data_IF_125655749992
#
_entry.id   IF_125655749992
#
_cell.length_a   1.000
_cell.length_b   1.000
_cell.length_c   1.000
_cell.angle_alpha   90.00
_cell.angle_beta   90.00
_cell.angle_gamma   90.00
#
_symmetry.space_group_name_H-M   'P 1'
#
loop_
_entity.id
_entity.type
_entity.pdbx_description
1 polymer ?
#
# COMPACT_ATOMS: atom_id res chain seq x y z
N UNK A 1 45.85 -32.94 22.07
CA UNK A 1 45.67 -31.63 20.82
C UNK A 1 44.78 -31.12 20.58
N UNK A 2 43.88 -30.32 20.93
CA UNK A 2 42.67 -29.86 20.57
C UNK A 2 42.61 -28.66 19.88
N UNK A 3 42.02 -29.21 18.15
CA UNK A 3 41.85 -28.15 17.48
C UNK A 3 40.35 -28.15 16.80
N UNK A 4 39.81 -27.03 18.05
CA UNK A 4 38.45 -26.12 18.25
C UNK A 4 38.05 -26.45 16.66
N UNK A 5 36.29 -26.82 16.35
CA UNK A 5 35.68 -26.20 15.39
C UNK A 5 35.18 -25.13 15.85
N UNK A 6 35.62 -23.81 15.04
CA UNK A 6 34.95 -22.82 14.83
C UNK A 6 33.79 -23.29 13.98
N UNK A 7 33.06 -22.59 15.16
CA UNK A 7 31.12 -22.76 14.54
C UNK A 7 31.19 -21.15 14.02
N UNK A 8 31.26 -21.17 12.78
CA UNK A 8 31.09 -19.71 11.95
C UNK A 8 29.53 -19.34 12.14
N UNK A 9 29.15 -18.14 13.46
CA UNK A 9 27.65 -18.09 12.90
C UNK A 9 27.25 -17.52 12.10
N UNK A 10 26.75 -17.77 10.96
CA UNK A 10 26.09 -17.00 10.17
C UNK A 10 24.72 -17.14 10.32
N UNK A 11 23.71 -15.67 9.89
CA UNK A 11 23.25 -15.12 8.79
C UNK A 11 21.59 -15.00 10.25
N UNK A 12 21.44 -14.12 10.86
CA UNK A 12 19.81 -13.62 11.01
C UNK A 12 19.85 -12.74 10.01
N UNK A 13 19.08 -13.96 9.12
CA UNK A 13 18.15 -13.94 7.38
C UNK A 13 17.15 -12.37 7.46
N UNK A 14 16.65 -12.51 6.51
CA UNK A 14 15.27 -11.27 6.19
C UNK A 14 14.20 -11.66 7.23
N UNK A 15 14.14 -12.82 7.91
CA UNK A 15 13.28 -13.26 8.50
C UNK A 15 12.63 -12.12 10.36
N UNK A 16 13.52 -11.95 10.77
CA UNK A 16 13.31 -10.92 11.81
C UNK A 16 12.87 -9.71 11.33
N UNK A 17 13.25 -8.94 10.15
CA UNK A 17 13.18 -7.51 9.65
C UNK A 17 11.36 -8.03 9.66
N UNK A 18 10.77 -8.87 9.16
CA UNK A 18 9.49 -9.02 8.66
C UNK A 18 8.84 -9.56 9.29
N UNK A 19 9.20 -10.41 10.50
CA UNK A 19 8.39 -10.23 11.94
C UNK A 19 8.19 -8.90 12.68
N UNK A 20 9.13 -8.09 12.91
CA UNK A 20 9.41 -6.56 13.39
C UNK A 20 8.12 -5.83 13.07
N UNK A 21 8.22 -6.30 11.13
CA UNK A 21 7.42 -5.09 10.66
C UNK A 21 5.88 -5.25 11.04
N UNK A 22 5.51 -6.51 10.58
CA UNK A 22 4.20 -7.25 10.74
C UNK A 22 3.45 -7.16 12.23
N UNK A 23 4.56 -7.23 13.30
CA UNK A 23 4.19 -6.43 14.78
C UNK A 23 3.60 -5.57 14.85
N UNK A 24 4.58 -4.24 13.90
CA UNK A 24 4.13 -3.07 13.63
C UNK A 24 3.11 -2.39 13.59
N UNK A 25 2.81 -3.48 12.39
CA UNK A 25 1.23 -3.55 11.32
C UNK A 25 0.10 -3.85 12.21
N UNK A 26 0.36 -4.88 12.93
CA UNK A 26 -0.95 -5.44 13.93
C UNK A 26 -0.98 -4.31 15.29
N UNK A 27 -0.12 -4.08 15.81
CA UNK A 27 -0.12 -2.86 16.71
C UNK A 27 -0.98 -1.28 16.30
N UNK A 28 -0.58 -1.06 14.92
CA UNK A 28 -1.11 -0.27 14.32
C UNK A 28 -1.92 -0.51 13.71
N UNK A 29 -2.98 -1.47 13.12
CA UNK A 29 -4.53 -2.04 13.68
C UNK A 29 -4.99 -1.69 15.00
N UNK A 30 -4.34 -2.57 16.06
CA UNK A 30 -5.31 -2.45 17.26
C UNK A 30 -5.06 -1.24 17.81
N UNK A 31 -4.04 0.06 17.67
CA UNK A 31 -4.44 1.13 17.78
C UNK A 31 -5.57 1.93 17.17
N UNK A 32 -5.50 1.34 15.65
CA UNK A 32 -6.97 2.40 14.75
C UNK A 32 -8.03 1.65 16.32
N UNK A 33 -8.60 0.24 15.94
CA UNK A 33 -9.29 0.37 16.29
C UNK A 33 -9.42 0.55 18.04
N UNK A 34 -8.73 1.25 18.90
CA UNK A 34 -8.67 1.56 20.29
C UNK A 34 -9.28 3.20 19.92
N UNK A 35 -9.31 3.72 18.59
CA UNK A 35 -8.82 5.34 18.28
C UNK A 35 -10.52 5.74 18.01
N UNK A 36 -10.94 4.75 17.15
CA UNK A 36 -11.82 4.41 16.23
C UNK A 36 -13.51 4.15 17.27
N UNK A 37 -12.98 3.08 18.16
CA UNK A 37 -13.62 2.53 19.25
C UNK A 37 -14.79 3.16 19.81
N UNK A 38 -14.43 4.80 20.12
CA UNK A 38 -15.32 5.30 20.32
C UNK A 38 -16.72 5.46 19.61
N UNK A 39 -16.39 5.38 17.80
CA UNK A 39 -17.61 5.73 17.43
C UNK A 39 -18.88 4.44 17.18
N UNK A 40 -20.22 5.45 17.29
CA UNK A 40 -20.86 4.09 17.32
C UNK A 40 -21.83 3.58 16.45
N UNK A 41 -21.93 2.33 16.24
CA UNK A 41 -22.66 1.89 14.66
C UNK A 41 -23.98 2.82 14.28
N UNK A 42 -23.83 2.71 12.44
CA UNK A 42 -24.81 3.98 12.15
C UNK A 42 -26.24 3.85 12.83
N UNK A 43 -27.16 4.36 12.95
CA UNK A 43 -28.92 3.88 13.50
C UNK A 43 -29.61 3.99 12.35
N UNK A 44 -28.87 5.23 11.15
CA UNK A 44 -29.55 4.96 9.86
C UNK A 44 -29.33 4.53 8.82
N UNK A 45 -29.68 4.40 8.02
CA UNK A 45 -29.20 4.09 6.56
C UNK A 45 -27.47 3.82 6.51
N UNK A 46 -26.82 3.39 6.04
CA UNK A 46 -25.58 3.80 5.47
C UNK A 46 -25.61 4.30 4.56
N UNK A 47 -24.58 5.25 4.04
CA UNK A 47 -24.03 5.92 2.18
C UNK A 47 -24.16 5.18 1.78
N UNK A 48 -25.14 4.41 0.57
CA UNK A 48 -25.28 3.43 -0.13
C UNK A 48 -26.01 3.50 -0.69
N UNK A 49 -26.66 3.25 -1.69
CA UNK A 49 -27.27 2.60 -2.92
C UNK A 49 -27.67 1.25 -2.69
N UNK A 50 -28.71 0.94 -2.25
CA UNK A 50 -29.06 -0.34 -1.91
C UNK A 50 -30.07 -1.00 -2.97
N UNK A 51 -30.45 0.22 -4.08
CA UNK A 51 -31.62 -0.19 -5.38
C UNK A 51 -30.76 -1.39 -6.26
N UNK A 52 -29.47 -0.59 -6.49
CA UNK A 52 -29.18 -1.36 -7.30
C UNK A 52 -27.57 -1.85 -7.27
N UNK A 53 -26.91 -1.27 -6.64
CA UNK A 53 -25.42 -1.52 -6.22
C UNK A 53 -24.83 -2.33 -5.23
N UNK A 54 -25.84 -2.24 -3.86
CA UNK A 54 -25.47 -3.19 -2.64
C UNK A 54 -26.77 -3.96 -2.04
N UNK A 55 -26.40 -5.16 -2.20
CA UNK A 55 -27.26 -5.95 -1.22
C UNK A 55 -27.89 -5.54 0.38
N UNK A 56 -29.09 -5.20 0.31
CA UNK A 56 -30.24 -4.52 1.27
C UNK A 56 -29.57 -4.87 2.54
N UNK A 57 -29.42 -7.14 2.63
CA UNK A 57 -28.98 -7.45 3.82
C UNK A 57 -27.81 -7.31 4.08
N UNK A 58 -26.55 -7.44 3.33
CA UNK A 58 -25.89 -6.79 3.70
C UNK A 58 -25.65 -5.48 4.07
N UNK A 59 -26.32 -4.31 3.63
CA UNK A 59 -26.23 -3.26 4.56
C UNK A 59 -26.79 -3.35 5.66
N UNK A 60 -27.84 -3.67 6.11
CA UNK A 60 -28.40 -3.83 7.10
C UNK A 60 -27.06 -4.54 7.98
N UNK A 61 -26.37 -5.62 7.73
CA UNK A 61 -25.62 -6.74 8.82
C UNK A 61 -24.11 -5.88 9.22
N UNK A 62 -24.05 -4.99 8.20
CA UNK A 62 -23.09 -3.37 8.50
C UNK A 62 -23.17 -2.64 9.27
N UNK A 63 -24.17 -2.60 10.00
CA UNK A 63 -24.83 -1.72 10.52
C UNK A 63 -25.60 -2.42 12.19
N UNK A 64 -25.52 -3.63 11.92
CA UNK A 64 -26.29 -4.42 13.18
C UNK A 64 -25.33 -5.71 13.45
N UNK A 65 -24.42 -5.79 12.74
CA UNK A 65 -23.81 -7.30 13.37
C UNK A 65 -22.21 -6.67 14.15
N UNK A 66 -21.55 -7.35 14.76
CA UNK A 66 -19.99 -7.00 15.58
C UNK A 66 -19.46 -6.31 14.22
N UNK A 67 -18.57 -5.58 14.61
CA UNK A 67 -17.98 -4.48 13.69
C UNK A 67 -16.84 -5.66 13.05
N UNK A 68 -16.57 -6.47 14.00
CA UNK A 68 -15.20 -7.34 13.54
C UNK A 68 -15.67 -8.80 12.55
N UNK A 69 -16.66 -9.20 12.64
CA UNK A 69 -17.73 -10.11 11.81
C UNK A 69 -17.88 -9.51 10.25
N UNK A 70 -17.78 -8.26 10.25
CA UNK A 70 -18.05 -7.97 9.01
C UNK A 70 -16.81 -8.53 7.90
N UNK A 71 -17.35 -8.95 6.48
CA UNK A 71 -16.89 -9.67 5.61
C UNK A 71 -15.93 -8.90 4.38
N UNK A 72 -14.96 -8.81 3.99
CA UNK A 72 -14.22 -8.48 2.86
C UNK A 72 -15.58 -8.24 1.39
N UNK A 73 -16.69 -9.37 1.33
CA UNK A 73 -17.84 -9.15 1.12
C UNK A 73 -18.57 -7.41 1.21
N UNK A 74 -18.89 -7.56 2.16
CA UNK A 74 -19.50 -6.31 3.11
C UNK A 74 -18.75 -4.93 2.37
N UNK A 75 -17.43 -5.07 2.27
CA UNK A 75 -16.62 -3.69 2.19
C UNK A 75 -16.55 -3.50 0.70
N UNK A 76 -16.47 -4.52 -0.03
CA UNK A 76 -16.40 -4.51 -1.15
C UNK A 76 -17.25 -4.05 -2.03
N UNK A 77 -19.02 -4.19 -1.56
CA UNK A 77 -19.93 -3.88 -2.12
C UNK A 77 -20.32 -2.39 -1.29
N UNK A 78 -19.87 -2.06 -0.28
CA UNK A 78 -20.24 -0.65 0.38
C UNK A 78 -18.71 -0.23 -0.34
N UNK A 79 -17.87 -0.65 -0.84
CA UNK A 79 -16.71 1.12 -1.39
C UNK A 79 -17.31 0.98 -3.19
N UNK A 80 -18.28 -0.03 -3.86
CA UNK A 80 -18.43 -0.26 -5.04
C UNK A 80 -19.98 0.45 -5.00
N UNK A 81 -20.28 0.65 -4.29
CA UNK A 81 -21.75 1.44 -4.21
C UNK A 81 -22.12 2.87 -4.50
N UNK A 82 -23.09 3.27 -5.69
CA UNK A 82 -23.44 4.34 -5.60
C UNK A 82 -23.56 4.95 -4.18
N UNK A 83 -23.09 6.32 -3.88
CA UNK A 83 -22.46 7.26 -2.67
C UNK A 83 -22.45 8.28 -2.82
N UNK A 84 -22.54 9.47 -1.82
CA UNK A 84 -22.79 10.92 -1.85
C UNK A 84 -21.22 11.38 -2.52
N UNK A 85 -21.29 12.61 -2.79
CA UNK A 85 -20.13 13.55 -3.60
C UNK A 85 -19.39 13.28 -1.89
N UNK A 86 -19.78 13.99 -0.54
CA UNK A 86 -19.61 14.32 0.85
C UNK A 86 -19.95 12.76 1.22
N UNK A 87 -18.89 12.44 2.22
CA UNK A 87 -19.07 11.42 2.91
C UNK A 87 -19.42 11.09 4.61
N UNK A 88 -20.36 10.36 5.17
CA UNK A 88 -20.71 10.98 6.65
C UNK A 88 -19.97 10.64 7.17
N UNK A 89 -19.11 11.53 7.88
CA UNK A 89 -17.55 10.84 8.88
C UNK A 89 -17.90 10.24 9.89
N UNK A 90 -19.00 9.54 10.70
CA UNK A 90 -19.28 8.71 11.71
C UNK A 90 -19.39 7.63 11.30
N UNK A 91 -20.08 7.52 10.26
CA UNK A 91 -20.45 6.30 9.15
C UNK A 91 -18.84 5.61 9.04
N UNK A 92 -17.52 6.45 8.02
CA UNK A 92 -16.81 5.95 8.40
C UNK A 92 -15.62 5.92 9.00
N UNK A 93 -15.95 6.45 10.07
CA UNK A 93 -14.47 6.45 11.21
C UNK A 93 -15.60 5.14 12.07
N UNK A 94 -16.81 5.09 11.95
CA UNK A 94 -17.08 3.37 12.52
C UNK A 94 -16.52 2.35 11.85
N UNK A 95 -16.63 2.49 10.60
CA UNK A 95 -16.05 1.42 9.59
C UNK A 95 -15.11 1.06 9.42
N UNK A 96 -14.00 1.99 9.52
CA UNK A 96 -13.17 1.92 9.11
C UNK A 96 -11.70 1.57 10.09
N UNK A 97 -11.80 0.99 11.15
CA UNK A 97 -10.62 -0.25 11.81
C UNK A 97 -10.97 -1.13 10.89
N UNK A 98 -12.08 -1.77 10.48
CA UNK A 98 -11.78 -3.06 10.21
C UNK A 98 -12.19 -2.89 8.79
N UNK A 99 -12.25 -1.99 7.72
CA UNK A 99 -11.19 -1.62 6.43
C UNK A 99 -10.40 -1.99 6.88
N UNK A 100 -9.54 -1.00 7.53
CA UNK A 100 -8.03 -1.21 7.40
C UNK A 100 -7.51 -2.57 7.92
N UNK A 101 -8.16 -3.11 8.81
CA UNK A 101 -7.58 -4.64 9.17
C UNK A 101 -8.25 -5.78 8.11
N UNK A 102 -8.93 -5.74 7.14
CA UNK A 102 -9.38 -6.61 5.97
C UNK A 102 -7.92 -6.03 4.75
N UNK A 103 -8.03 -4.39 4.88
CA UNK A 103 -6.88 -4.22 3.49
C UNK A 103 -5.37 -4.62 4.33
N UNK A 104 -4.69 -4.85 5.36
CA UNK A 104 -3.68 -5.66 5.57
C UNK A 104 -4.20 -6.59 5.51
N UNK A 105 -5.08 -7.40 5.61
CA UNK A 105 -5.25 -9.34 5.36
C UNK A 105 -4.68 -9.43 3.66
N UNK A 106 -5.06 -8.61 3.07
CA UNK A 106 -5.16 -8.89 1.74
C UNK A 106 -6.27 -8.64 1.01
N UNK A 107 -7.36 -8.64 1.42
CA UNK A 107 -8.82 -8.63 1.15
C UNK A 107 -8.75 -7.20 0.02
N UNK A 108 -9.82 -8.27 -1.28
CA UNK A 108 -9.72 -7.15 -1.94
C UNK A 108 -11.22 -6.47 -1.99
N UNK A 109 -11.19 -4.86 -1.57
CA UNK A 109 -12.31 -4.66 -0.91
C UNK A 109 -12.75 -3.24 -2.19
N UNK A 110 -12.49 -3.20 -3.09
CA UNK A 110 -13.24 -2.70 -4.47
C UNK A 110 -12.72 -3.12 -5.58
N UNK A 111 -12.93 -2.56 -7.04
CA UNK A 111 -12.63 -3.14 -8.02
C UNK A 111 -11.69 -2.86 -8.55
N UNK A 112 -10.98 -1.24 -7.94
CA UNK A 112 -9.57 -0.55 -7.94
C UNK A 112 -9.12 -0.61 -6.96
N UNK A 113 -7.87 -0.73 -6.58
CA UNK A 113 -7.10 -0.72 -5.47
C UNK A 113 -6.77 0.63 -5.08
N UNK A 114 -6.44 1.53 -5.85
CA UNK A 114 -6.64 3.34 -5.59
C UNK A 114 -7.63 3.89 -4.87
N UNK A 115 -8.55 3.33 -5.19
CA UNK A 115 -10.01 3.48 -4.68
C UNK A 115 -10.46 2.69 -3.15
N UNK A 116 -9.83 2.24 -2.47
CA UNK A 116 -10.05 1.03 -1.40
C UNK A 116 -10.24 1.80 -0.21
N UNK A 117 -10.21 3.49 -0.11
CA UNK A 117 -9.69 4.03 0.89
C UNK A 117 -10.33 5.60 0.46
N UNK A 118 -11.23 5.52 -0.62
CA UNK A 118 -11.34 6.82 -1.26
C UNK A 118 -12.65 7.65 -0.47
N UNK A 119 -13.64 6.49 0.13
CA UNK A 119 -14.78 6.85 1.09
C UNK A 119 -14.16 7.86 2.31
N UNK A 120 -13.25 7.63 2.91
CA UNK A 120 -11.98 8.49 3.90
C UNK A 120 -11.62 9.46 3.71
N UNK A 121 -10.86 10.15 2.11
CA UNK A 121 -11.02 10.97 1.77
C UNK A 121 -12.15 11.89 1.15
N UNK A 122 -13.30 11.40 1.12
CA UNK A 122 -14.42 12.28 1.01
C UNK A 122 -14.93 13.09 2.04
N UNK A 123 -14.52 12.42 3.30
CA UNK A 123 -15.18 13.34 4.60
C UNK A 123 -14.71 14.65 4.27
N UNK A 124 -15.84 15.35 4.71
CA UNK A 124 -15.58 16.87 5.21
C UNK A 124 -14.40 17.46 5.89
N UNK A 125 -13.71 18.29 5.44
CA UNK A 125 -12.14 19.14 6.31
C UNK A 125 -12.91 18.98 7.34
N UNK A 126 -11.24 18.22 8.01
CA UNK A 126 -11.51 18.34 9.80
C UNK A 126 -12.20 17.59 10.31
N UNK A 127 -12.73 16.68 9.38
CA UNK A 127 -13.57 15.71 10.13
C UNK A 127 -12.78 14.67 10.71
N UNK A 128 -11.52 14.57 10.56
CA UNK A 128 -10.89 13.68 11.08
C UNK A 128 -9.89 14.81 12.70
N UNK A 129 -10.00 14.08 13.96
CA UNK A 129 -8.84 15.03 14.59
C UNK A 129 -7.37 14.53 14.09
N UNK A 130 -7.15 14.92 14.46
CA UNK A 130 -5.18 14.97 15.45
C UNK A 130 -4.53 13.32 15.51
N UNK A 131 -5.53 13.41 16.41
CA UNK A 131 -5.30 11.36 16.80
C UNK A 131 -5.77 10.45 15.85
N UNK A 132 -7.09 10.94 15.68
CA UNK A 132 -7.84 9.76 14.34
C UNK A 132 -6.37 9.78 12.77
N UNK A 133 -6.50 11.19 12.44
CA UNK A 133 -5.28 11.25 11.04
C UNK A 133 -4.05 10.72 11.60
N UNK A 134 -3.71 10.69 13.03
CA UNK A 134 -2.23 10.17 13.31
C UNK A 134 -2.29 8.48 13.48
N UNK A 135 -3.53 7.99 13.86
CA UNK A 135 -3.85 6.30 13.57
C UNK A 135 -3.67 5.96 12.13
N UNK A 136 -3.82 6.40 11.41
CA UNK A 136 -4.23 6.35 10.02
C UNK A 136 -2.92 6.73 9.31
N UNK A 137 -2.12 7.13 9.64
CA UNK A 137 -0.51 7.74 8.98
C UNK A 137 -0.31 6.82 9.70
N UNK A 138 0.21 6.02 11.44
CA UNK A 138 0.84 5.00 11.54
C UNK A 138 0.58 3.49 11.11
N UNK A 139 -1.03 3.50 10.10
CA UNK A 139 -1.41 2.21 9.49
C UNK A 139 -0.53 2.09 8.51
N UNK A 140 -0.54 3.49 7.99
CA UNK A 140 -0.37 3.50 6.02
C UNK A 140 1.29 3.36 5.69
N UNK A 141 2.01 4.05 7.04
CA UNK A 141 3.73 3.74 6.84
C UNK A 141 3.97 2.78 7.41
N UNK A 142 2.89 1.66 8.49
CA UNK A 142 3.59 0.31 8.87
C UNK A 142 3.17 -0.39 7.71
N UNK A 143 2.06 -0.74 6.66
CA UNK A 143 1.39 -0.98 5.70
C UNK A 143 2.55 -0.95 4.55
N UNK A 144 3.09 0.48 4.12
CA UNK A 144 3.88 0.13 3.11
C UNK A 144 5.33 0.05 3.28
N UNK A 145 5.33 -0.10 4.90
CA UNK A 145 7.13 -0.64 5.04
C UNK A 145 6.90 -2.01 4.94
N UNK A 146 6.48 -2.57 5.23
CA UNK A 146 6.05 -4.09 5.34
C UNK A 146 5.94 -4.61 3.26
N UNK A 147 4.68 -3.64 3.09
CA UNK A 147 5.07 -4.24 1.74
C UNK A 147 6.47 -3.70 0.99
N UNK A 148 7.04 -2.80 0.65
CA UNK A 148 8.36 -2.87 0.36
C UNK A 148 9.05 -4.12 0.79
N UNK A 149 9.15 -4.76 1.89
CA UNK A 149 9.83 -5.44 1.79
C UNK A 149 9.31 -7.06 1.69
N UNK A 150 8.49 -7.07 0.78
CA UNK A 150 7.21 -7.90 0.76
C UNK A 150 7.76 -8.15 -1.12
N UNK A 151 8.71 -8.67 -2.14
CA UNK A 151 8.99 -8.35 -3.13
C UNK A 151 8.35 -10.30 -3.65
N UNK A 152 8.89 -11.16 -3.10
CA UNK A 152 8.98 -12.11 -3.64
C UNK A 152 7.60 -12.74 -3.76
N UNK A 153 6.51 -12.79 -3.35
CA UNK A 153 5.84 -13.53 -3.13
C UNK A 153 4.40 -12.81 -3.03
N UNK A 154 4.45 -11.86 -4.62
CA UNK A 154 3.28 -10.56 -4.68
C UNK A 154 2.05 -10.91 -4.06
N UNK A 155 1.74 -12.33 -4.77
CA UNK A 155 0.14 -12.43 -4.21
C UNK A 155 -0.18 -12.87 -2.89
N UNK A 156 1.09 -12.84 -1.85
CA UNK A 156 0.99 -12.98 -0.35
C UNK A 156 1.32 -11.68 0.13
N UNK A 157 2.16 -10.85 -0.09
CA UNK A 157 2.14 -9.41 -0.03
C UNK A 157 1.14 -8.73 0.83
N UNK A 158 1.20 -7.50 1.43
CA UNK A 158 0.20 -6.97 1.64
C UNK A 158 -0.12 -5.74 0.30
N UNK A 159 0.45 -5.45 -1.04
CA UNK A 159 0.32 -5.05 -1.80
C UNK A 159 0.00 -5.51 -2.40
N UNK A 160 -0.97 -7.05 -2.51
CA UNK A 160 -1.80 -7.61 -3.53
C UNK A 160 -1.19 -7.71 -4.89
N UNK A 161 -0.39 -8.10 -5.14
CA UNK A 161 0.45 -7.79 -6.30
C UNK A 161 0.02 -6.00 -7.75
N UNK A 162 -0.31 -5.34 -6.45
CA UNK A 162 -0.07 -3.52 -6.76
C UNK A 162 1.11 -3.21 -6.80
N UNK A 163 0.98 -1.87 -7.41
CA UNK A 163 3.09 -1.29 -7.70
C UNK A 163 2.72 -0.55 -6.44
N UNK A 164 3.38 -0.24 -5.83
CA UNK A 164 3.73 1.23 -4.81
C UNK A 164 3.15 1.79 -4.86
N UNK A 165 3.56 2.93 -6.60
CA UNK A 165 2.65 4.40 -6.65
C UNK A 165 0.90 4.10 -6.66
N UNK A 166 0.68 2.88 -6.76
CA UNK A 166 -0.78 2.56 -6.67
C UNK A 166 -0.66 2.69 -5.48
N UNK A 167 -0.39 1.55 -4.07
CA UNK A 167 -0.43 2.09 -3.17
C UNK A 167 -0.11 3.32 -2.48
N UNK A 168 0.26 4.02 -2.36
CA UNK A 168 0.68 5.25 -2.84
C UNK A 168 -0.64 6.19 -2.54
N UNK A 169 -1.11 6.19 -4.01
CA UNK A 169 -2.41 6.76 -4.31
C UNK A 169 -4.01 6.23 -3.74
N UNK A 170 -3.73 4.79 -3.27
CA UNK A 170 -4.68 4.55 -2.20
C UNK A 170 -4.87 5.37 -1.15
N UNK A 171 -3.72 5.77 -0.56
CA UNK A 171 -3.08 6.45 0.75
C UNK A 171 -3.87 8.08 0.58
N UNK A 172 -3.09 8.60 -0.51
CA UNK A 172 -3.45 9.68 -0.98
C UNK A 172 -5.17 9.80 -1.20
N UNK A 173 -5.63 9.12 -1.50
CA UNK A 173 -7.07 8.82 -1.84
C UNK A 173 -7.79 8.91 -0.31
N UNK A 174 -7.12 8.80 1.01
CA UNK A 174 -7.66 8.71 2.36
C UNK A 174 -7.23 9.72 3.12
N UNK A 175 -6.16 10.86 2.51
CA UNK A 175 -6.11 11.96 3.14
C UNK A 175 -4.57 12.05 3.48
N UNK A 176 -3.68 10.89 3.66
CA UNK A 176 -2.62 10.48 4.71
C UNK A 176 -1.48 11.46 3.83
N UNK A 177 -0.65 11.80 4.59
CA UNK A 177 0.62 12.36 4.12
C UNK A 177 1.41 11.23 3.65
N UNK A 178 1.75 11.68 2.35
CA UNK A 178 3.22 10.90 1.63
C UNK A 178 4.52 10.90 2.63
N UNK A 179 4.53 11.65 2.47
CA UNK A 179 5.99 12.18 2.78
C UNK A 179 6.81 11.57 3.25
N UNK A 180 6.01 10.60 4.92
CA UNK A 180 7.12 9.81 5.76
C UNK A 180 6.85 8.15 5.36
N UNK A 181 6.27 8.00 3.96
CA UNK A 181 6.26 7.01 3.16
C UNK A 181 7.05 6.54 2.25
N UNK A 182 7.60 8.21 2.07
CA UNK A 182 8.15 8.45 0.71
C UNK A 182 9.68 8.59 1.38
N UNK A 183 9.69 9.13 2.39
CA UNK A 183 11.28 9.40 3.59
C UNK A 183 11.86 7.88 4.01
N UNK A 184 10.24 7.15 4.23
CA UNK A 184 10.81 5.51 4.44
C UNK A 184 11.15 4.71 3.27
N UNK A 185 10.68 4.58 2.21
CA UNK A 185 10.79 4.31 1.22
C UNK A 185 12.51 4.72 0.60
N UNK A 186 12.40 5.88 0.76
CA UNK A 186 14.06 6.31 0.17
C UNK A 186 15.11 5.82 1.32
N UNK A 187 14.77 5.50 2.81
CA UNK A 187 15.98 4.92 3.85
C UNK A 187 15.92 3.46 3.89
N UNK A 188 14.97 2.85 2.99
CA UNK A 188 15.22 1.20 2.86
C UNK A 188 16.15 0.74 1.77
N UNK A 189 17.61 -0.02 2.50
CA UNK A 189 18.23 -0.43 1.61
C UNK A 189 18.33 -2.00 0.87
N UNK A 190 16.84 -2.53 1.05
CA UNK A 190 16.65 -3.63 0.75
C UNK A 190 16.35 -3.88 -0.74
N UNK A 191 16.98 -4.85 -1.19
CA UNK A 191 17.16 -5.79 -2.72
C UNK A 191 15.01 -5.26 -2.82
N UNK A 192 14.02 -5.40 -2.16
CA UNK A 192 13.08 -5.37 -2.57
C UNK A 192 12.39 -4.53 -2.39
N UNK A 193 12.66 -3.22 -1.73
CA UNK A 193 12.32 -2.14 -2.18
C UNK A 193 12.94 -0.98 -2.69
N UNK A 194 14.17 -1.40 -4.08
CA UNK A 194 14.81 -1.23 -5.48
C UNK A 194 14.07 -1.97 -6.27
N UNK A 195 13.49 -3.18 -6.45
CA UNK A 195 12.95 -3.73 -7.31
C UNK A 195 11.13 -2.92 -6.94
N UNK A 196 10.68 -2.71 -6.22
CA UNK A 196 8.87 -1.71 -6.23
C UNK A 196 9.82 -0.36 -6.58
N UNK A 197 10.33 0.07 -6.52
CA UNK A 197 10.82 1.32 -7.47
C UNK A 197 11.24 1.17 -9.06
N UNK A 198 11.75 0.45 -8.89
CA UNK A 198 11.56 -0.23 -10.92
C UNK A 198 9.95 -0.42 -11.09
N UNK A 199 9.42 -1.06 -10.44
CA UNK A 199 8.07 -1.81 -10.84
C UNK A 199 7.55 -0.24 -10.93
N UNK A 200 7.54 0.03 -9.80
CA UNK A 200 6.48 1.68 -10.18
C UNK A 200 6.48 2.67 -10.88
N UNK A 201 8.20 2.81 -10.96
CA UNK A 201 8.61 3.89 -11.78
C UNK A 201 8.39 3.43 -13.17
N UNK A 202 8.52 1.89 -13.72
CA UNK A 202 8.47 1.80 -15.27
C UNK A 202 6.82 1.75 -15.23
N UNK A 203 6.44 1.25 -14.41
CA UNK A 203 4.35 1.38 -15.29
C UNK A 203 3.92 3.02 -15.05
N UNK A 204 4.34 3.79 -13.52
CA UNK A 204 3.45 4.62 -13.31
C UNK A 204 4.07 6.08 -13.91
N UNK A 205 5.19 5.79 -14.53
CA UNK A 205 6.50 6.90 -15.20
C UNK A 205 6.90 6.99 -16.64
N UNK A 206 7.79 5.72 -16.59
CA UNK A 206 8.11 5.81 -17.95
C UNK A 206 7.06 5.41 -19.03
N UNK A 207 6.15 4.52 -18.89
CA UNK A 207 5.50 4.33 -19.67
C UNK A 207 4.51 5.19 -19.99
N UNK A 208 3.98 6.24 -19.14
CA UNK A 208 3.33 7.44 -19.19
C UNK A 208 4.40 8.36 -19.51
N UNK A 209 5.07 8.53 -20.15
CA UNK A 209 6.14 9.49 -20.66
C UNK A 209 6.62 10.51 -20.20
N UNK A 210 7.21 9.98 -18.70
CA UNK A 210 7.77 10.43 -17.59
C UNK A 210 6.85 11.66 -17.21
N UNK A 211 5.69 11.01 -16.94
CA UNK A 211 4.76 12.30 -16.12
C UNK A 211 3.91 11.21 -14.86
N UNK A 212 3.66 11.17 -13.64
CA UNK A 212 2.64 10.38 -12.91
C UNK A 212 1.46 10.45 -13.58
N UNK A 213 0.38 9.45 -13.91
CA UNK A 213 -0.78 10.14 -14.31
C UNK A 213 -1.47 8.48 -14.08
N UNK A 214 -2.54 8.19 -14.59
CA UNK A 214 -3.80 6.91 -14.82
C UNK A 214 -5.07 7.81 -14.31
N UNK A 215 -5.86 7.27 -14.41
CA UNK A 215 -7.24 7.52 -14.75
C UNK A 215 -7.95 7.85 -13.41
N UNK A 216 -7.07 7.35 -12.58
CA UNK A 216 -7.96 7.69 -10.63
C UNK A 216 -7.02 8.76 -9.78
N UNK A 217 -5.98 9.31 -10.79
CA UNK A 217 -4.89 10.54 -10.26
C UNK A 217 -4.75 11.68 -11.19
N UNK A 218 -5.61 11.51 -11.88
CA UNK A 218 -6.06 13.32 -12.67
C UNK A 218 -6.17 14.04 -12.49
N UNK A 219 -7.17 14.01 -11.26
CA UNK A 219 -8.17 15.25 -10.22
C UNK A 219 -7.11 14.89 -8.93
N UNK A 220 -5.77 14.79 -8.93
CA UNK A 220 -4.86 14.49 -7.57
C UNK A 220 -3.29 15.24 -8.16
N UNK A 221 -3.60 16.60 -8.04
CA UNK A 221 -2.29 17.41 -8.49
C UNK A 221 -1.40 16.99 -7.56
N UNK A 222 -1.57 16.91 -6.14
CA UNK A 222 -0.82 17.37 -5.49
C UNK A 222 0.13 15.57 -5.31
N UNK A 223 -1.09 14.66 -4.98
CA UNK A 223 -0.03 13.25 -5.10
C UNK A 223 0.92 13.03 -6.27
N UNK A 224 0.95 13.52 -7.93
CA UNK A 224 1.32 13.74 -8.76
C UNK A 224 2.57 14.44 -8.75
N UNK A 225 2.55 15.66 -7.89
CA UNK A 225 3.46 16.50 -7.91
C UNK A 225 4.58 16.18 -6.59
N UNK A 226 3.63 15.58 -5.65
CA UNK A 226 4.73 14.90 -4.64
C UNK A 226 5.92 13.48 -5.19
N UNK A 227 4.71 12.87 -5.58
CA UNK A 227 5.60 11.62 -6.47
C UNK A 227 6.44 12.07 -7.67
N UNK A 228 6.04 12.44 -8.39
CA UNK A 228 7.44 13.66 -9.20
C UNK A 228 8.43 14.07 -9.13
N UNK A 229 7.99 14.93 -8.00
CA UNK A 229 9.36 15.53 -7.24
C UNK A 229 10.25 14.52 -6.59
N UNK A 230 9.95 13.41 -5.87
CA UNK A 230 10.76 12.56 -4.97
C UNK A 230 11.36 11.33 -5.78
N UNK A 231 10.46 11.30 -7.30
CA UNK A 231 11.46 10.11 -8.34
C UNK A 231 12.26 10.99 -9.09
N UNK A 232 12.08 12.35 -9.35
CA UNK A 232 13.08 13.03 -10.11
C UNK A 232 13.85 13.94 -9.10
N UNK A 233 14.11 14.09 -8.37
CA UNK A 233 15.33 14.20 -7.29
C UNK A 233 16.45 13.72 -7.65
N UNK A 234 17.62 15.11 -8.05
CA UNK A 234 18.72 13.97 -8.64
C UNK A 234 19.43 12.95 -7.30
N UNK A 235 19.33 13.22 -5.87
CA UNK A 235 19.78 12.57 -4.42
C UNK A 235 19.09 11.37 -4.18
N UNK A 236 18.07 11.07 -4.92
CA UNK A 236 17.27 10.06 -4.77
C UNK A 236 17.58 9.29 -5.83
N UNK A 237 17.25 9.17 -7.09
CA UNK A 237 17.57 9.27 -8.57
C UNK A 237 19.47 8.32 -8.23
N UNK A 238 20.22 9.28 -7.41
CA UNK A 238 21.50 8.66 -7.28
C UNK A 238 21.66 7.31 -6.08
N UNK A 239 20.83 7.93 -5.24
CA UNK A 239 20.40 6.29 -3.96
C UNK A 239 19.99 4.88 -4.94
N UNK A 240 19.19 5.33 -5.59
CA UNK A 240 18.33 4.12 -6.38
C UNK A 240 19.43 3.09 -6.96
N UNK A 241 19.93 4.35 -8.28
CA UNK A 241 21.03 3.89 -9.10
C UNK A 241 21.54 3.33 -8.37
N UNK A 242 22.86 3.42 -7.30
CA UNK A 242 23.38 3.07 -6.68
C UNK A 242 23.07 1.25 -5.78
N UNK A 243 21.79 1.58 -5.83
CA UNK A 243 21.52 0.08 -5.00
C UNK A 243 20.98 -1.16 -6.19
N UNK A 244 20.58 -0.30 -6.76
CA UNK A 244 20.38 -1.04 -7.97
C UNK A 244 21.60 -2.36 -8.71
N UNK A 245 22.68 -0.98 -9.13
CA UNK A 245 23.46 -1.41 -9.26
C UNK A 245 24.35 -2.53 -8.19
N UNK A 246 24.21 -2.27 -6.72
CA UNK A 246 24.90 -2.90 -5.88
C UNK A 246 24.05 -4.03 -6.24
N UNK A 247 22.60 -4.62 -6.09
CA UNK A 247 21.99 -5.38 -5.94
C UNK A 247 22.31 -5.83 -7.58
N UNK A 248 22.23 -5.79 -8.45
CA UNK A 248 22.93 -6.43 -9.97
C UNK A 248 24.45 -6.89 -9.77
N UNK A 249 25.29 -6.60 -8.92
CA UNK A 249 26.38 -7.03 -8.65
C UNK A 249 26.26 -8.14 -7.95
N UNK A 250 25.52 -8.64 -7.21
CA UNK A 250 25.02 -9.34 -6.24
C UNK A 250 24.04 -10.28 -6.61
N UNK A 251 23.66 -10.38 -7.84
CA UNK A 251 22.76 -11.48 -8.68
C UNK A 251 22.91 -12.71 -8.21
N UNK A 252 21.82 -13.54 -7.45
CA UNK A 252 21.66 -14.83 -7.41
C UNK A 252 21.78 -15.87 -8.86
N UNK A 253 22.16 -16.85 -9.05
CA UNK A 253 22.21 -17.90 -10.22
C UNK A 253 20.93 -18.08 -10.74
N UNK A 254 20.28 -17.63 -10.03
CA UNK A 254 19.05 -17.88 -10.09
C UNK A 254 17.81 -17.01 -10.74
N UNK A 255 18.14 -15.94 -10.77
CA UNK A 255 17.39 -14.39 -10.67
C UNK A 255 16.76 -13.69 -9.83
N UNK A 256 15.95 -12.66 -9.73
CA UNK A 256 15.52 -12.17 -8.94
C UNK A 256 13.85 -12.14 -8.45
N UNK A 257 13.57 -13.32 -9.54
CA UNK A 257 12.01 -13.57 -9.22
C UNK A 257 12.32 -15.27 -8.64
N UNK A 258 10.74 -15.37 -7.67
CA UNK A 258 10.88 -17.11 -7.21
C UNK A 258 11.08 -17.90 -8.51
N UNK A 259 11.62 -19.28 -8.26
CA UNK A 259 11.36 -20.38 -9.14
C UNK A 259 10.09 -20.68 -9.63
N UNK A 260 9.42 -20.13 -10.36
CA UNK A 260 8.36 -20.53 -11.34
C UNK A 260 7.30 -19.05 -11.19
N UNK A 261 7.41 -17.99 -10.94
CA UNK A 261 7.17 -16.93 -11.24
C UNK A 261 6.94 -16.76 -12.98
N UNK A 262 6.12 -16.03 -13.61
CA UNK A 262 5.43 -16.30 -14.70
C UNK A 262 5.63 -14.79 -14.74
N UNK A 263 6.88 -13.92 -15.52
CA UNK A 263 5.79 -12.54 -15.77
C UNK A 263 4.91 -12.39 -16.39
N UNK A 264 4.23 -11.70 -15.89
CA UNK A 264 2.97 -11.06 -16.70
C UNK A 264 2.76 -10.95 -18.32
N UNK A 265 1.59 -12.06 -19.21
CA UNK A 265 1.77 -11.91 -20.38
C UNK A 265 2.41 -10.48 -20.95
N UNK A 266 2.43 -9.54 -20.43
CA UNK A 266 3.52 -8.35 -20.89
C UNK A 266 4.54 -8.72 -21.27
N UNK A 267 4.97 -7.84 -22.70
CA UNK A 267 5.55 -8.46 -23.29
C UNK A 267 7.77 -8.32 -22.39
N UNK A 268 7.62 -7.23 -21.47
CA UNK A 268 8.31 -6.75 -20.43
C UNK A 268 8.98 -7.78 -19.59
N UNK A 269 10.63 -7.83 -19.85
CA UNK A 269 10.73 -8.47 -18.59
C UNK A 269 11.53 -7.38 -17.49
N UNK A 270 11.83 -8.37 -16.26
CA UNK A 270 12.25 -7.52 -15.26
C UNK A 270 13.57 -6.86 -15.33
N UNK A 271 14.13 -7.30 -16.48
CA UNK A 271 15.96 -6.91 -17.13
C UNK A 271 15.45 -5.72 -17.64
N UNK A 272 14.34 -5.97 -18.57
CA UNK A 272 13.91 -4.70 -19.70
C UNK A 272 13.27 -3.78 -18.70
N UNK A 273 12.88 -3.85 -17.79
CA UNK A 273 12.23 -2.74 -16.81
C UNK A 273 12.92 -1.75 -16.02
N UNK A 274 14.25 -2.75 -15.28
CA UNK A 274 15.62 -2.01 -15.06
C UNK A 274 16.15 -1.08 -15.97
N UNK A 275 16.56 -1.99 -17.26
CA UNK A 275 17.13 -0.45 -18.27
C UNK A 275 16.20 0.60 -18.73
N UNK A 276 15.05 0.32 -18.41
CA UNK A 276 14.14 0.88 -19.20
C UNK A 276 14.01 2.61 -18.05
N UNK A 277 14.22 2.51 -16.31
CA UNK A 277 14.44 2.48 -15.61
C UNK A 277 15.89 3.69 -14.86
N UNK A 278 17.15 2.81 -15.65
CA UNK A 278 18.44 3.62 -15.61
C UNK A 278 18.47 4.56 -17.08
N UNK A 279 17.82 3.92 -18.33
CA UNK A 279 18.19 5.10 -19.04
C UNK A 279 16.77 6.34 -18.89
N UNK A 280 16.05 6.31 -18.67
CA UNK A 280 15.33 7.17 -17.79
C UNK A 280 15.70 8.31 -16.99
N UNK A 281 16.76 7.80 -15.58
CA UNK A 281 17.47 8.54 -14.20
C UNK A 281 18.83 9.27 -15.43
N UNK A 282 19.42 8.09 -16.46
CA UNK A 282 20.72 9.04 -16.74
C UNK A 282 20.15 10.26 -17.85
N UNK A 283 19.42 10.85 -18.17
CA UNK A 283 19.38 11.61 -18.82
C UNK A 283 18.93 13.18 -18.22
#
# INVERSE_FOLDING_TARGET
>A
MDKKNETTTSGAGPRPLLEGLQAALDASIAAAYRVFGAYRAPAGLLDVCTACCMNAALEREMRRNPLRTLTTRHFYEYNDSAKSAVQPADEIKYLLPRLLELLVQGARLHHSTELYLDRVGRCEPGAFSAREQRALQDVALAHFALGLEQWAEPDQGVFQKDDAFTVLLMWDHAGVDLAPLLDHWLACDSDSSALHYVEASYWGFVLNGQQIGGTFSKDRPRYREAVEHWLTAPEHQDRFTARLLQMMDRRPAGGWLPPGAQECGCRSTLTDRIDAVFDTIAR
#
